data_IF_187881596853
#
_entry.id   IF_187881596853
#
_cell.length_a   1.000
_cell.length_b   1.000
_cell.length_c   1.000
_cell.angle_alpha   90.00
_cell.angle_beta   90.00
_cell.angle_gamma   90.00
#
_symmetry.space_group_name_H-M   'P 1'
#
loop_
_entity.id
_entity.type
_entity.pdbx_description
1 polymer ?
#
# COMPACT_ATOMS: atom_id res chain seq x y z
N UNK A 1 13.26 4.86 -36.38
CA UNK A 1 13.23 3.93 -35.20
C UNK A 1 13.31 5.40 -34.03
N UNK A 2 12.17 5.69 -33.67
CA UNK A 2 11.38 6.28 -32.50
C UNK A 2 11.77 5.91 -30.83
N UNK A 3 12.36 6.44 -30.13
CA UNK A 3 12.69 5.93 -28.75
C UNK A 3 11.61 6.55 -28.42
N UNK A 4 10.57 5.48 -27.51
CA UNK A 4 9.56 5.51 -27.01
C UNK A 4 9.98 5.94 -25.59
N UNK A 5 9.43 7.72 -25.70
CA UNK A 5 9.83 8.26 -24.53
C UNK A 5 9.19 7.31 -22.98
N UNK A 6 9.65 7.05 -21.78
CA UNK A 6 8.74 6.27 -20.95
C UNK A 6 8.49 7.73 -20.42
N UNK A 7 7.35 7.70 -19.90
CA UNK A 7 7.02 9.17 -19.74
C UNK A 7 7.33 8.80 -17.98
N UNK A 8 8.67 9.72 -17.01
CA UNK A 8 8.83 9.25 -16.04
C UNK A 8 7.78 10.06 -15.24
N UNK A 9 7.51 9.41 -14.51
CA UNK A 9 6.56 10.47 -13.28
C UNK A 9 7.64 11.05 -12.16
N UNK A 10 7.51 12.24 -11.63
CA UNK A 10 7.69 12.65 -10.31
C UNK A 10 6.63 12.29 -9.44
N UNK A 11 7.08 12.38 -8.18
CA UNK A 11 6.39 11.96 -6.92
C UNK A 11 5.26 13.03 -6.96
N UNK A 12 5.30 13.99 -7.26
CA UNK A 12 4.43 15.40 -7.23
C UNK A 12 3.12 15.03 -8.39
N UNK A 13 4.01 14.91 -9.38
CA UNK A 13 2.84 14.30 -10.75
C UNK A 13 2.21 13.11 -10.24
N UNK A 14 2.62 12.38 -10.11
CA UNK A 14 2.04 10.97 -9.57
C UNK A 14 0.61 11.03 -8.50
N UNK A 15 1.02 11.87 -7.44
CA UNK A 15 0.33 12.16 -6.79
C UNK A 15 -0.94 12.77 -6.99
N UNK A 16 -0.87 14.31 -7.61
CA UNK A 16 -1.60 14.57 -8.84
C UNK A 16 -2.55 13.93 -9.44
N UNK A 17 -1.74 12.92 -10.53
CA UNK A 17 -2.46 11.83 -11.13
C UNK A 17 -3.43 10.61 -10.31
N UNK A 18 -2.88 10.42 -9.26
CA UNK A 18 -3.66 9.51 -8.62
C UNK A 18 -4.78 9.93 -7.60
N UNK A 19 -5.05 10.94 -7.43
CA UNK A 19 -5.90 11.38 -6.75
C UNK A 19 -7.29 11.81 -7.80
N UNK A 20 -6.67 12.19 -9.39
CA UNK A 20 -7.82 11.96 -10.06
C UNK A 20 -8.10 10.82 -11.00
N UNK A 21 -7.43 9.85 -10.40
CA UNK A 21 -7.63 8.05 -10.99
C UNK A 21 -9.22 7.74 -10.20
N UNK A 22 -9.68 6.41 -10.96
CA UNK A 22 -10.38 5.57 -10.58
C UNK A 22 -9.95 5.00 -9.95
N UNK A 23 -8.89 4.45 -10.89
CA UNK A 23 -8.29 2.99 -10.29
C UNK A 23 -6.80 3.10 -9.15
N UNK A 24 -6.90 2.60 -8.38
CA UNK A 24 -5.31 2.54 -7.58
C UNK A 24 -4.45 2.34 -8.45
N UNK A 25 -3.07 3.19 -8.21
CA UNK A 25 -1.82 2.92 -8.90
C UNK A 25 -0.61 2.61 -7.45
N UNK A 26 -0.46 2.06 -8.21
CA UNK A 26 1.23 1.79 -7.43
C UNK A 26 2.40 2.62 -7.93
N UNK A 27 3.36 3.44 -7.02
CA UNK A 27 4.46 4.03 -7.98
C UNK A 27 5.68 3.76 -7.48
N UNK A 28 6.92 3.33 -8.27
CA UNK A 28 8.32 3.35 -8.19
C UNK A 28 9.12 3.73 -8.68
N UNK A 29 9.72 4.97 -8.74
CA UNK A 29 11.72 5.28 -9.22
C UNK A 29 10.41 6.08 -10.31
N UNK A 30 9.35 6.39 -10.36
CA UNK A 30 8.89 7.20 -11.64
C UNK A 30 7.71 6.44 -12.64
N UNK A 31 7.68 5.22 -12.01
CA UNK A 31 6.86 3.95 -13.11
C UNK A 31 5.59 4.30 -12.08
N UNK A 32 4.32 4.33 -12.45
CA UNK A 32 3.26 3.87 -12.00
C UNK A 32 2.60 2.76 -12.81
N UNK A 33 2.39 1.73 -11.90
CA UNK A 33 1.50 0.71 -12.71
C UNK A 33 0.07 0.82 -11.99
N UNK A 34 -0.78 0.54 -13.04
CA UNK A 34 -2.18 -0.01 -12.14
C UNK A 34 -2.50 -1.32 -11.67
N UNK A 35 -3.07 -1.08 -10.27
CA UNK A 35 -3.62 -2.27 -9.73
C UNK A 35 -4.82 -2.68 -10.54
N UNK A 36 -4.27 -4.05 -10.23
CA UNK A 36 -5.78 -5.12 -11.20
C UNK A 36 -6.77 -5.22 -10.08
N UNK A 37 -7.56 -4.77 -10.11
CA UNK A 37 -9.19 -5.35 -9.33
C UNK A 37 -8.48 -6.79 -9.21
N UNK A 38 -9.56 -7.10 -7.51
CA UNK A 38 -9.43 -8.38 -6.69
C UNK A 38 -10.50 -9.67 -7.19
N UNK A 39 -9.97 -10.37 -7.38
CA UNK A 39 -10.82 -11.76 -7.38
C UNK A 39 -12.04 -12.06 -6.00
N UNK A 40 -12.97 -12.14 -6.49
CA UNK A 40 -14.50 -12.88 -4.78
C UNK A 40 -13.09 -13.75 -3.85
N UNK A 41 -12.20 -14.65 -4.24
CA UNK A 41 -11.68 -14.82 -3.12
C UNK A 41 -10.68 -14.06 -2.74
N UNK A 42 -9.82 -13.39 -3.30
CA UNK A 42 -9.37 -12.39 -2.67
C UNK A 42 -9.91 -11.07 -1.61
N UNK A 43 -10.91 -10.95 -2.17
CA UNK A 43 -11.90 -9.72 -1.48
C UNK A 43 -12.39 -10.61 -0.01
N UNK A 44 -12.59 -11.92 -0.05
CA UNK A 44 -13.01 -12.89 0.91
C UNK A 44 -11.88 -12.78 2.27
N UNK A 45 -11.17 -12.92 1.47
CA UNK A 45 -9.72 -12.89 2.38
C UNK A 45 -9.06 -12.09 3.11
N UNK A 46 -9.20 -10.93 1.94
CA UNK A 46 -8.97 -9.22 2.53
C UNK A 46 -9.94 -9.02 3.48
N UNK A 47 -11.11 -9.20 3.54
CA UNK A 47 -12.38 -8.87 4.46
C UNK A 47 -12.15 -9.67 5.99
N UNK A 48 -12.15 -10.83 5.81
CA UNK A 48 -11.89 -11.85 6.84
C UNK A 48 -10.60 -11.42 7.77
N UNK A 49 -9.45 -10.96 7.48
CA UNK A 49 -8.31 -10.82 7.56
C UNK A 49 -8.86 -9.34 8.36
N UNK A 50 -9.18 -8.62 8.31
CA UNK A 50 -9.31 -7.21 8.61
C UNK A 50 -10.47 -7.35 9.59
N UNK A 51 -11.32 -8.21 9.55
CA UNK A 51 -12.36 -8.36 10.43
C UNK A 51 -11.74 -8.79 11.57
N UNK A 52 -11.09 -9.50 11.86
CA UNK A 52 -10.17 -10.28 12.95
C UNK A 52 -8.89 -9.41 13.41
N UNK A 53 -8.35 -9.15 12.60
CA UNK A 53 -7.59 -7.64 13.36
C UNK A 53 -8.63 -6.64 14.12
N UNK A 54 -10.10 -6.33 13.69
CA UNK A 54 -10.95 -5.33 14.41
C UNK A 54 -11.44 -5.81 15.81
N UNK A 55 -11.55 -7.10 15.34
CA UNK A 55 -12.24 -8.07 16.45
C UNK A 55 -10.96 -7.79 17.88
N UNK A 56 -9.85 -8.53 16.86
CA UNK A 56 -8.67 -8.41 18.47
C UNK A 56 -8.28 -7.29 18.73
N UNK A 57 -7.99 -5.80 18.04
CA UNK A 57 -8.04 -4.66 18.70
C UNK A 57 -8.96 -4.69 19.79
N UNK A 58 -10.68 -4.40 19.62
CA UNK A 58 -11.53 -4.24 20.66
C UNK A 58 -11.26 -4.98 21.33
N UNK A 59 -11.07 -6.00 21.52
CA UNK A 59 -10.89 -7.18 22.51
C UNK A 59 -9.85 -6.91 23.00
N UNK A 60 -8.91 -6.57 22.98
CA UNK A 60 -7.25 -5.46 23.61
C UNK A 60 -7.20 -4.45 23.92
N UNK A 61 -8.64 -3.68 23.76
CA UNK A 61 -8.85 -2.31 23.98
C UNK A 61 -7.43 -1.39 23.76
N UNK A 62 -7.00 -1.85 22.59
CA UNK A 62 -5.77 -1.10 21.98
C UNK A 62 -6.06 0.02 21.28
N UNK A 63 -4.60 0.65 21.47
CA UNK A 63 -5.08 2.15 20.54
C UNK A 63 -4.73 2.23 19.09
N UNK A 64 -4.60 0.76 18.48
CA UNK A 64 -4.74 0.85 17.29
C UNK A 64 -5.90 0.81 16.25
N UNK A 65 -5.19 0.88 15.16
CA UNK A 65 -6.40 1.06 13.68
C UNK A 65 -5.88 0.10 12.85
N UNK A 66 -6.84 -1.02 12.48
CA UNK A 66 -6.81 -1.58 11.11
C UNK A 66 -7.91 -0.64 9.97
N UNK A 67 -6.56 -0.95 8.86
CA UNK A 67 -7.03 0.05 7.45
C UNK A 67 -6.90 -1.61 6.06
N UNK A 68 -7.91 -1.23 6.12
CA UNK A 68 -7.57 -1.82 4.86
C UNK A 68 -6.85 -1.55 3.68
N UNK A 69 -7.06 -2.07 2.18
CA UNK A 69 -6.03 -1.55 1.05
C UNK A 69 -6.98 -0.39 0.82
N UNK A 70 -7.90 0.27 1.01
CA UNK A 70 -7.70 1.28 0.03
C UNK A 70 -7.17 2.61 0.64
N UNK A 71 -6.16 2.68 1.39
CA UNK A 71 -4.61 3.79 2.53
C UNK A 71 -3.82 2.92 1.49
N UNK A 72 -3.00 3.96 0.98
CA UNK A 72 -1.56 3.97 0.19
C UNK A 72 -0.35 4.51 1.35
N UNK A 73 0.86 3.49 1.67
CA UNK A 73 2.00 3.51 2.32
C UNK A 73 3.05 4.30 1.92
N UNK A 74 3.62 5.36 1.76
CA UNK A 74 4.89 5.77 1.08
C UNK A 74 6.23 5.54 2.01
N UNK A 75 7.10 4.70 1.43
CA UNK A 75 8.10 3.95 1.67
C UNK A 75 9.27 5.62 1.14
N UNK A 76 9.94 6.08 2.02
CA UNK A 76 10.69 7.02 1.78
C UNK A 76 11.58 5.99 1.16
N UNK A 77 12.57 5.63 1.52
CA UNK A 77 13.47 4.67 1.00
C UNK A 77 13.35 4.47 -0.15
N UNK A 78 12.17 3.77 -0.98
CA UNK A 78 11.99 3.27 -1.38
C UNK A 78 11.68 4.33 -2.97
N UNK A 79 11.53 5.69 -2.72
CA UNK A 79 10.46 6.20 -3.10
C UNK A 79 9.24 5.59 -3.96
N UNK A 80 8.29 4.55 -3.16
CA UNK A 80 7.65 4.43 -3.65
C UNK A 80 6.36 4.61 -2.75
N UNK A 81 5.14 4.15 -3.74
CA UNK A 81 3.76 4.35 -3.48
C UNK A 81 3.14 3.16 -3.16
N UNK A 82 2.85 2.43 -2.55
CA UNK A 82 2.32 0.86 -2.50
C UNK A 82 1.19 0.81 -1.76
N UNK A 83 -0.26 -0.35 -2.35
CA UNK A 83 -1.37 -0.61 -1.35
C UNK A 83 -1.01 -2.08 -0.99
N UNK A 84 -1.23 -1.83 0.36
CA UNK A 84 -1.37 -3.14 0.34
C UNK A 84 -2.96 -4.05 0.63
N UNK A 85 -3.09 -4.94 1.29
CA UNK A 85 -4.24 -5.74 1.16
C UNK A 85 -4.90 -5.01 2.65
N UNK A 86 -3.93 -4.64 3.79
CA UNK A 86 -4.60 -4.77 4.68
C UNK A 86 -3.00 -4.04 5.70
N UNK A 87 -3.26 -3.02 6.96
CA UNK A 87 -3.20 -3.12 7.40
C UNK A 87 -3.05 -2.62 9.10
N UNK A 88 -2.09 -2.55 9.96
CA UNK A 88 -2.57 -1.87 11.33
C UNK A 88 -0.94 -0.87 11.49
N UNK A 89 -2.00 0.64 12.09
CA UNK A 89 -1.05 1.42 12.68
C UNK A 89 -1.52 1.51 14.10
N UNK A 90 -0.14 1.29 15.49
CA UNK A 90 -0.98 1.77 16.44
C UNK A 90 -0.39 3.15 16.91
N UNK A 91 -1.08 4.10 17.84
CA UNK A 91 -0.97 4.99 18.50
C UNK A 91 -1.42 6.33 17.11
N UNK A 92 -0.83 7.61 17.31
CA UNK A 92 -0.75 8.25 15.96
C UNK A 92 -0.90 7.89 14.73
N UNK A 93 -1.50 8.24 13.43
CA UNK A 93 -1.50 7.87 11.93
C UNK A 93 -0.75 8.94 11.92
N UNK A 94 0.77 8.48 11.33
CA UNK A 94 1.17 9.65 10.68
C UNK A 94 1.46 9.75 8.72
N UNK A 95 1.09 10.36 8.39
CA UNK A 95 1.45 10.94 6.85
C UNK A 95 2.54 11.07 6.10
N UNK A 96 2.80 10.92 4.82
CA UNK A 96 3.82 11.49 4.28
C UNK A 96 3.61 13.20 4.03
N UNK A 97 4.81 13.73 4.08
CA UNK A 97 5.09 15.08 3.44
C UNK A 97 4.48 15.10 2.15
N UNK A 98 5.15 14.04 1.87
CA UNK A 98 4.05 13.87 -0.12
C UNK A 98 2.94 13.75 -0.61
N UNK A 99 2.00 13.71 0.33
CA UNK A 99 0.74 13.13 0.46
C UNK A 99 0.23 12.84 1.71
N UNK A 100 -0.68 13.23 2.27
CA UNK A 100 -1.59 13.09 3.10
C UNK A 100 -2.39 12.06 3.59
N UNK A 101 -2.58 11.54 2.06
CA UNK A 101 -3.19 10.26 1.81
C UNK A 101 -2.54 9.20 2.31
N UNK A 102 -1.21 9.28 2.15
CA UNK A 102 -0.19 8.19 2.57
C UNK A 102 0.45 8.25 3.71
N UNK A 103 0.36 6.61 4.40
CA UNK A 103 0.66 6.49 5.83
C UNK A 103 1.72 5.97 5.64
N UNK A 104 2.92 6.30 6.61
CA UNK A 104 4.62 6.13 6.77
C UNK A 104 5.25 5.25 8.21
N UNK A 105 3.58 4.90 8.59
CA UNK A 105 4.10 4.10 10.18
C UNK A 105 3.04 3.11 10.30
N UNK A 106 2.95 1.77 9.34
CA UNK A 106 2.33 0.87 9.99
C UNK A 106 3.43 -0.04 10.52
N UNK A 107 2.41 -1.35 11.43
CA UNK A 107 3.20 -1.74 12.71
C UNK A 107 3.05 -3.01 12.05
N UNK A 108 1.65 -3.74 10.92
CA UNK A 108 1.17 -4.78 10.70
C UNK A 108 1.33 -4.57 9.04
N UNK A 109 1.43 -5.29 8.31
CA UNK A 109 0.81 -5.27 6.47
C UNK A 109 1.01 -6.25 6.35
N UNK A 110 -0.48 -6.83 5.59
CA UNK A 110 -0.92 -7.85 5.45
C UNK A 110 -1.15 -8.05 3.68
N UNK A 111 -0.78 -9.22 2.84
CA UNK A 111 -0.96 -9.40 1.67
C UNK A 111 -1.54 -10.47 1.31
N UNK A 112 -2.54 -10.71 0.08
CA UNK A 112 -3.56 -11.52 -0.02
C UNK A 112 -2.86 -12.31 -1.82
N UNK A 113 -2.17 -13.11 -1.48
CA UNK A 113 -1.23 -13.81 -2.58
C UNK A 113 -2.01 -14.15 -3.48
N UNK A 114 -1.91 -13.64 -5.05
CA UNK A 114 -2.57 -13.97 -6.08
C UNK A 114 -1.59 -14.90 -7.07
N UNK A 115 -1.69 -15.35 -7.95
CA UNK A 115 -0.84 -16.11 -8.94
C UNK A 115 -0.29 -15.18 -9.90
N UNK A 116 -0.66 -13.91 -9.98
CA UNK A 116 -0.17 -12.65 -10.90
C UNK A 116 1.00 -11.80 -10.14
N UNK A 117 0.52 -11.74 -8.65
CA UNK A 117 1.55 -10.78 -7.65
C UNK A 117 2.60 -11.82 -6.99
N UNK A 118 1.89 -12.90 -6.92
CA UNK A 118 2.80 -13.97 -5.14
C UNK A 118 4.07 -13.56 -5.54
N UNK A 119 5.22 -13.38 -6.62
CA UNK A 119 6.60 -13.12 -6.49
C UNK A 119 7.28 -11.52 -6.18
N UNK A 120 6.12 -11.03 -6.72
CA UNK A 120 6.45 -9.35 -6.01
C UNK A 120 5.94 -9.36 -4.96
N UNK A 121 5.05 -9.75 -4.29
CA UNK A 121 4.65 -9.47 -2.71
C UNK A 121 5.36 -9.83 -1.85
N UNK A 122 5.70 -11.05 -2.50
CA UNK A 122 6.99 -11.77 -1.39
C UNK A 122 8.27 -10.98 -1.80
N UNK A 123 8.69 -11.07 -2.67
CA UNK A 123 10.02 -10.57 -2.65
C UNK A 123 10.57 -8.81 -2.53
N UNK A 124 10.71 -8.29 -3.92
CA UNK A 124 10.70 -6.67 -3.84
C UNK A 124 9.75 -5.58 -2.81
N UNK A 125 8.12 -6.24 -2.98
CA UNK A 125 7.34 -5.50 -1.99
C UNK A 125 7.50 -5.95 -0.42
N UNK A 126 8.13 -6.88 -0.22
CA UNK A 126 8.17 -7.32 1.39
C UNK A 126 9.17 -6.30 1.51
N UNK A 127 10.69 -6.60 0.73
CA UNK A 127 11.81 -5.98 1.23
C UNK A 127 11.84 -4.49 0.69
N UNK A 128 10.80 -3.92 0.04
CA UNK A 128 10.49 -1.99 0.78
C UNK A 128 9.76 -2.29 1.92
N UNK A 129 8.78 -3.02 2.24
CA UNK A 129 8.09 -2.91 3.84
C UNK A 129 9.14 -2.89 4.88
N UNK A 130 10.03 -3.90 4.85
CA UNK A 130 11.08 -3.95 5.89
C UNK A 130 12.18 -2.64 6.01
N UNK A 131 12.43 -1.79 4.93
CA UNK A 131 13.19 -0.81 4.91
C UNK A 131 12.07 0.29 5.78
N UNK A 132 10.99 0.24 6.01
CA UNK A 132 10.29 1.18 6.83
C UNK A 132 10.81 1.79 8.24
N UNK A 133 10.72 2.77 8.90
CA UNK A 133 11.31 2.62 9.74
C UNK A 133 10.25 1.74 11.18
N UNK A 134 8.91 1.41 10.91
CA UNK A 134 7.89 0.75 12.22
C UNK A 134 8.05 -0.52 11.77
N UNK A 135 8.99 -1.26 10.96
CA UNK A 135 9.52 -2.63 10.69
C UNK A 135 10.35 -3.13 11.87
#
# INVERSE_FOLDING_TARGET
>A
MAEKKLDVFTIEEYVIFEDQSDVKNEYEHGKVTAMSGGTLNHGIISNNTNTELSNLVREKKSNCVPINGDVRIFIEKAESFVYPDGMVICGEIETSQRDKNAVINPMLIVEVLSKSTESYDRGDKFHKYCSLPSF
#
